data_IF_775852454216
#
_entry.id   IF_775852454216
#
_cell.length_a   1.000
_cell.length_b   1.000
_cell.length_c   1.000
_cell.angle_alpha   90.00
_cell.angle_beta   90.00
_cell.angle_gamma   90.00
#
_symmetry.space_group_name_H-M   'P 1'
#
loop_
_entity.id
_entity.type
_entity.pdbx_description
1 polymer ?
#
# COMPACT_ATOMS: atom_id res chain seq x y z
N UNK A 1 31.20 -3.83 -13.17
CA UNK A 1 29.82 -4.12 -12.87
C UNK A 1 29.57 -3.03 -11.73
N UNK A 2 28.74 -2.46 -12.51
CA UNK A 2 28.23 -0.61 -11.70
C UNK A 2 27.28 -1.62 -10.39
N UNK A 3 27.37 -1.46 -9.38
CA UNK A 3 26.67 -1.35 -8.23
C UNK A 3 25.19 -0.47 -8.10
N UNK A 4 24.70 -0.91 -8.56
CA UNK A 4 23.80 0.51 -8.21
C UNK A 4 23.58 0.46 -6.57
N UNK A 5 23.86 1.80 -6.58
CA UNK A 5 24.07 2.06 -4.94
C UNK A 5 22.47 2.82 -4.76
N UNK A 6 21.80 1.73 -4.06
CA UNK A 6 20.44 2.86 -3.28
C UNK A 6 20.36 3.21 -2.30
N UNK A 7 20.40 4.84 -2.40
CA UNK A 7 20.03 5.13 -1.13
C UNK A 7 19.50 5.65 -0.28
N UNK A 8 18.21 4.77 -0.83
CA UNK A 8 16.59 5.16 -0.27
C UNK A 8 16.44 3.38 0.18
N UNK A 9 16.18 3.32 1.21
CA UNK A 9 15.13 2.30 1.05
C UNK A 9 13.84 2.30 2.15
N UNK A 10 12.20 1.85 2.06
CA UNK A 10 11.52 1.96 2.09
C UNK A 10 10.98 0.51 2.29
N UNK A 11 10.96 0.41 4.27
CA UNK A 11 10.15 -1.13 4.47
C UNK A 11 9.29 -0.94 4.56
N UNK A 12 8.10 -1.92 4.26
CA UNK A 12 6.41 -1.65 4.45
C UNK A 12 6.01 -3.20 4.85
N UNK A 13 5.05 -3.00 5.10
CA UNK A 13 4.41 -4.50 5.61
C UNK A 13 3.19 -4.46 5.05
N UNK A 14 2.79 -5.89 4.74
CA UNK A 14 1.22 -6.28 4.45
C UNK A 14 0.81 -7.25 4.88
N UNK A 15 -0.49 -7.84 4.43
CA UNK A 15 -1.17 -9.41 4.77
C UNK A 15 -1.62 -9.89 3.87
N UNK A 16 -1.70 -11.46 3.90
CA UNK A 16 -2.24 -12.39 2.58
C UNK A 16 -2.91 -13.48 3.71
N UNK A 17 -4.42 -13.56 3.46
CA UNK A 17 -5.30 -14.37 4.26
C UNK A 17 -5.53 -15.86 3.83
N UNK A 18 -6.15 -16.70 4.49
CA UNK A 18 -6.44 -17.98 4.45
C UNK A 18 -7.73 -18.31 4.74
N UNK A 19 -8.97 -18.83 3.86
CA UNK A 19 -9.75 -19.53 4.13
C UNK A 19 -10.40 -20.57 4.46
N UNK A 20 -9.56 -20.93 5.87
CA UNK A 20 -9.27 -22.42 6.48
C UNK A 20 -9.48 -22.25 8.18
N UNK A 21 -10.20 -23.01 8.80
CA UNK A 21 -9.83 -22.87 10.27
C UNK A 21 -8.55 -23.10 10.90
N UNK A 22 -8.32 -22.43 11.26
CA UNK A 22 -7.36 -22.43 12.23
C UNK A 22 -6.98 -23.28 13.31
N UNK A 23 -8.03 -24.44 13.46
CA UNK A 23 -7.80 -26.48 14.11
C UNK A 23 -6.94 -26.29 12.85
N UNK A 24 -6.78 -26.27 11.42
CA UNK A 24 -6.52 -27.02 10.57
C UNK A 24 -4.93 -26.84 9.84
N UNK A 25 -4.62 -25.89 10.87
CA UNK A 25 -2.81 -25.25 10.82
C UNK A 25 -2.19 -25.93 11.81
N UNK A 26 -1.21 -26.65 11.39
CA UNK A 26 -0.25 -27.78 11.92
C UNK A 26 0.36 -26.27 13.05
N UNK A 27 1.03 -26.97 14.28
CA UNK A 27 2.05 -26.81 15.01
C UNK A 27 2.86 -26.19 14.66
N UNK A 28 3.49 -24.72 14.45
CA UNK A 28 4.68 -23.92 13.95
C UNK A 28 4.77 -23.62 12.48
N UNK A 29 3.61 -24.01 12.11
CA UNK A 29 3.19 -23.01 10.87
C UNK A 29 3.25 -21.16 10.95
N UNK A 30 3.25 -20.64 10.02
CA UNK A 30 3.47 -19.32 10.13
C UNK A 30 2.08 -18.68 9.98
N UNK A 31 1.21 -19.33 9.42
CA UNK A 31 -0.28 -18.78 9.36
C UNK A 31 -1.17 -18.35 10.58
N UNK A 32 -1.25 -17.30 11.52
CA UNK A 32 -1.80 -16.69 12.39
C UNK A 32 -2.56 -15.76 12.40
N UNK A 33 -3.56 -15.94 13.12
CA UNK A 33 -4.46 -14.82 13.44
C UNK A 33 -3.66 -13.73 13.98
N UNK A 34 -3.68 -12.37 13.11
CA UNK A 34 -3.08 -11.20 13.49
C UNK A 34 -4.10 -9.76 13.27
N UNK A 35 -3.04 -8.85 12.93
CA UNK A 35 -3.58 -7.97 12.78
C UNK A 35 -4.02 -7.27 10.94
N UNK A 36 -5.34 -7.88 10.37
CA UNK A 36 -5.81 -7.73 9.50
C UNK A 36 -5.84 -6.70 8.67
N UNK A 37 -4.74 -6.33 7.76
CA UNK A 37 -4.65 -5.25 7.08
C UNK A 37 -5.77 -5.49 6.01
N UNK A 38 -6.37 -6.80 5.13
CA UNK A 38 -7.41 -6.80 4.15
C UNK A 38 -8.69 -6.70 5.17
N UNK A 39 -8.83 -6.80 6.57
CA UNK A 39 -10.06 -6.36 7.06
C UNK A 39 -11.01 -7.65 7.50
N UNK A 40 -10.07 -8.55 7.37
CA UNK A 40 -10.75 -10.18 7.58
C UNK A 40 -9.84 -10.43 8.38
N UNK A 41 -10.44 -9.87 10.17
CA UNK A 41 -9.36 -10.50 11.58
C UNK A 41 -9.98 -11.91 11.67
N UNK A 42 -11.05 -12.66 10.85
CA UNK A 42 -11.82 -14.21 11.21
C UNK A 42 -10.91 -15.41 10.37
N UNK A 43 -9.98 -14.64 9.35
CA UNK A 43 -9.20 -15.90 9.11
C UNK A 43 -7.85 -15.64 9.18
N UNK A 44 -6.80 -16.60 9.67
CA UNK A 44 -5.57 -16.70 9.71
C UNK A 44 -4.79 -16.59 8.58
N UNK A 45 -3.48 -15.49 8.33
CA UNK A 45 -2.84 -15.00 7.60
C UNK A 45 -1.25 -14.99 8.07
N UNK A 46 -0.60 -14.62 6.63
CA UNK A 46 0.79 -14.57 6.62
C UNK A 46 1.39 -13.19 6.72
N UNK A 47 2.45 -12.85 7.18
CA UNK A 47 2.36 -11.11 7.02
C UNK A 47 3.72 -11.51 5.74
N UNK A 48 3.74 -10.27 4.70
CA UNK A 48 4.60 -10.36 3.91
C UNK A 48 5.57 -9.12 4.19
N UNK A 49 6.58 -8.85 4.41
CA UNK A 49 7.39 -7.69 4.70
C UNK A 49 8.43 -7.41 2.98
N UNK A 50 8.37 -6.45 2.72
CA UNK A 50 8.76 -5.68 1.70
C UNK A 50 9.76 -4.56 1.47
N UNK A 51 10.77 -4.44 1.51
CA UNK A 51 11.62 -3.44 0.86
C UNK A 51 12.21 -2.77 -0.65
N UNK A 52 11.90 -1.59 -0.91
CA UNK A 52 11.78 -1.25 -2.25
C UNK A 52 12.43 0.00 -2.06
N UNK A 53 13.27 0.45 -3.64
CA UNK A 53 13.49 1.72 -4.05
C UNK A 53 12.09 2.84 -4.11
N UNK A 54 12.77 4.19 -3.90
CA UNK A 54 12.00 5.20 -4.25
C UNK A 54 11.37 4.49 -5.39
N UNK A 55 11.87 3.59 -6.58
CA UNK A 55 10.83 3.62 -7.73
C UNK A 55 10.07 2.34 -7.78
N UNK A 56 9.58 2.23 -6.47
CA UNK A 56 9.00 0.92 -6.19
C UNK A 56 9.78 -0.66 -6.67
N UNK A 57 11.21 -0.23 -6.99
CA UNK A 57 11.70 -1.68 -7.49
C UNK A 57 11.99 -2.53 -6.08
N UNK A 58 11.24 -3.87 -5.84
CA UNK A 58 11.39 -4.91 -4.91
C UNK A 58 12.75 -4.87 -4.62
N UNK A 59 13.85 -4.89 -3.52
CA UNK A 59 14.90 -5.16 -3.13
C UNK A 59 14.88 -6.63 -2.04
N UNK A 60 14.33 -6.82 -1.46
CA UNK A 60 14.09 -7.92 -0.53
C UNK A 60 12.79 -8.06 0.16
N UNK A 61 12.13 -8.97 -0.02
CA UNK A 61 11.46 -9.62 1.18
C UNK A 61 11.42 -11.10 2.03
N UNK A 62 10.36 -10.83 2.72
CA UNK A 62 10.30 -11.71 3.90
C UNK A 62 9.09 -12.47 3.95
N UNK A 63 8.56 -13.94 4.35
CA UNK A 63 7.29 -14.09 4.49
C UNK A 63 7.42 -14.65 6.10
N UNK A 64 6.39 -13.95 6.87
CA UNK A 64 6.45 -13.47 8.47
C UNK A 64 5.31 -14.03 8.58
N UNK A 65 5.20 -15.01 10.54
CA UNK A 65 4.30 -15.05 11.29
C UNK A 65 2.72 -14.07 10.74
N UNK A 66 1.89 -14.67 10.72
CA UNK A 66 0.73 -13.89 10.77
C UNK A 66 0.04 -12.54 12.04
N UNK A 67 1.00 -13.00 13.09
CA UNK A 67 0.80 -12.41 14.40
C UNK A 67 2.19 -11.32 14.47
N UNK A 68 3.24 -11.13 13.51
CA UNK A 68 3.96 -10.54 13.33
C UNK A 68 3.59 -9.23 13.81
N UNK A 69 4.39 -8.45 14.32
CA UNK A 69 4.41 -6.58 14.31
C UNK A 69 5.29 -5.70 13.78
N UNK A 70 4.87 -5.23 13.19
CA UNK A 70 5.71 -3.96 12.48
C UNK A 70 6.97 -3.41 13.20
N UNK A 71 6.69 -3.53 13.86
CA UNK A 71 7.86 -2.33 14.89
C UNK A 71 9.03 -3.58 15.33
N UNK A 72 8.66 -5.09 14.92
CA UNK A 72 9.61 -5.90 15.27
C UNK A 72 10.45 -5.95 14.06
N UNK A 73 10.42 -6.03 13.34
CA UNK A 73 11.15 -6.45 11.22
C UNK A 73 12.21 -5.10 11.10
N UNK A 74 12.07 -4.56 11.51
CA UNK A 74 13.07 -3.14 11.10
C UNK A 74 14.56 -3.89 11.47
N UNK A 75 14.87 -4.56 12.44
CA UNK A 75 15.88 -5.01 12.28
C UNK A 75 16.78 -5.98 11.96
N UNK A 76 15.76 -6.77 11.69
CA UNK A 76 15.83 -7.59 10.74
C UNK A 76 16.51 -7.47 9.19
N UNK A 77 15.37 -6.53 8.54
CA UNK A 77 15.37 -5.52 7.38
C UNK A 77 17.41 -5.32 7.40
N UNK A 78 17.37 -3.96 8.33
CA UNK A 78 18.79 -3.31 8.35
C UNK A 78 19.49 -4.59 7.93
N UNK A 79 20.01 -5.40 8.76
CA UNK A 79 20.70 -6.77 9.16
C UNK A 79 20.60 -7.39 7.26
N UNK A 80 19.55 -7.77 6.79
CA UNK A 80 19.76 -8.33 5.34
C UNK A 80 20.19 -7.57 4.31
N UNK A 81 19.54 -6.15 4.66
CA UNK A 81 20.31 -5.66 3.31
C UNK A 81 21.54 -4.48 3.41
N UNK A 82 22.21 -4.62 4.35
CA UNK A 82 23.22 -4.56 4.98
C UNK A 82 24.77 -5.96 4.46
N UNK A 83 23.82 -7.48 4.98
CA UNK A 83 24.52 -8.53 3.92
C UNK A 83 24.19 -9.10 2.45
N UNK A 84 23.44 -8.36 2.13
CA UNK A 84 22.89 -8.53 0.60
C UNK A 84 23.70 -7.31 -0.38
N UNK A 85 24.17 -6.22 0.72
CA UNK A 85 24.09 -5.33 -0.31
C UNK A 85 25.36 -3.94 -0.01
N UNK A 86 26.06 -4.78 1.28
CA UNK A 86 26.88 -4.27 1.66
C UNK A 86 26.71 -2.95 2.66
N UNK A 87 27.65 -2.34 3.06
CA UNK A 87 27.66 -0.88 4.18
C UNK A 87 27.20 0.02 3.04
N UNK A 88 26.43 1.01 3.42
CA UNK A 88 26.53 2.40 2.16
C UNK A 88 25.40 3.29 3.51
N UNK A 89 25.76 4.48 2.97
CA UNK A 89 24.96 5.55 3.57
C UNK A 89 23.65 5.79 3.16
N UNK A 90 22.85 4.94 4.02
CA UNK A 90 20.61 4.77 2.69
C UNK A 90 20.27 5.40 4.14
N UNK A 91 19.15 6.13 3.72
CA UNK A 91 17.81 6.77 3.93
C UNK A 91 16.54 5.75 4.21
N UNK A 92 16.34 5.52 5.64
CA UNK A 92 14.77 4.29 5.58
C UNK A 92 13.79 5.42 5.61
N UNK A 93 13.14 5.62 4.76
CA UNK A 93 11.91 5.86 5.07
C UNK A 93 10.85 5.12 5.62
N UNK A 94 10.42 5.49 6.38
CA UNK A 94 9.05 5.05 6.72
C UNK A 94 7.55 5.24 7.45
N UNK A 95 6.58 4.36 7.24
CA UNK A 95 5.34 4.83 8.29
C UNK A 95 5.82 5.46 9.52
N UNK A 96 4.45 5.92 10.18
CA UNK A 96 4.96 6.14 11.96
C UNK A 96 4.92 4.92 12.98
N UNK A 97 4.36 3.37 12.08
CA UNK A 97 4.00 2.29 13.27
C UNK A 97 5.37 1.18 12.68
N UNK A 98 6.19 1.38 11.55
CA UNK A 98 7.30 0.75 11.61
C UNK A 98 8.26 0.98 12.85
N UNK A 99 8.56 1.56 12.96
CA UNK A 99 9.90 2.01 14.40
C UNK A 99 9.67 2.13 15.46
N UNK A 100 9.92 1.50 16.35
CA UNK A 100 9.58 1.99 17.84
C UNK A 100 10.92 3.15 18.15
N UNK A 101 10.93 3.89 19.63
CA UNK A 101 11.98 5.05 19.51
C UNK A 101 13.39 4.03 20.27
N UNK A 102 13.39 2.98 20.21
CA UNK A 102 14.82 2.09 20.70
C UNK A 102 15.16 1.91 19.58
N UNK A 103 14.50 1.46 18.85
CA UNK A 103 15.24 1.21 17.00
C UNK A 103 15.51 2.20 16.63
N UNK A 104 15.13 3.74 16.60
CA UNK A 104 15.69 4.86 16.08
C UNK A 104 16.40 4.87 16.90
N UNK A 105 16.47 5.21 18.06
CA UNK A 105 17.72 5.44 18.90
C UNK A 105 19.38 4.68 18.60
N UNK A 106 18.81 3.32 18.59
CA UNK A 106 19.83 2.93 18.12
C UNK A 106 20.96 3.06 16.64
N UNK A 107 19.55 3.65 16.00
CA UNK A 107 20.23 4.07 14.54
C UNK A 107 20.68 5.04 14.80
N UNK A 108 20.43 5.98 15.43
CA UNK A 108 20.90 7.34 15.88
C UNK A 108 22.91 7.30 16.36
N UNK A 109 22.79 6.12 17.33
CA UNK A 109 24.06 5.46 17.92
C UNK A 109 24.87 4.53 17.26
N UNK A 110 24.32 3.99 16.33
CA UNK A 110 25.04 3.37 15.36
C UNK A 110 26.56 4.27 14.84
N UNK A 111 27.85 3.48 13.95
CA UNK A 111 28.78 4.26 13.54
C UNK A 111 28.80 3.54 12.16
N UNK A 112 28.77 4.07 10.93
CA UNK A 112 28.10 5.29 10.98
C UNK A 112 26.28 5.28 11.09
N UNK A 113 26.22 6.41 11.52
CA UNK A 113 24.63 6.63 12.26
C UNK A 113 23.68 6.19 11.12
N UNK A 114 22.80 5.43 11.11
CA UNK A 114 22.05 4.97 10.35
C UNK A 114 20.96 6.27 10.13
N UNK A 115 20.40 6.50 8.96
CA UNK A 115 20.00 8.06 8.32
C UNK A 115 18.12 7.01 8.11
N UNK A 116 17.48 8.51 9.06
CA UNK A 116 16.30 7.82 8.69
C UNK A 116 15.35 9.03 8.35
N UNK A 117 13.50 8.93 7.94
CA UNK A 117 12.94 10.19 7.42
C UNK A 117 11.52 8.83 7.96
N UNK A 118 10.87 9.53 9.47
CA UNK A 118 9.74 8.20 9.40
C UNK A 118 8.72 9.80 10.11
N UNK A 119 7.47 8.86 9.45
CA UNK A 119 6.26 9.77 10.10
C UNK A 119 5.89 9.61 11.48
N UNK A 120 5.68 10.27 12.67
CA UNK A 120 5.59 10.77 13.76
C UNK A 120 3.81 10.76 14.18
N UNK A 121 3.62 9.57 15.14
CA UNK A 121 2.46 10.08 15.68
C UNK A 121 1.75 11.07 16.27
N UNK A 122 0.59 11.52 15.78
CA UNK A 122 0.01 12.81 16.48
C UNK A 122 -0.13 13.42 17.83
N UNK A 123 0.43 12.30 18.69
CA UNK A 123 0.20 12.54 20.46
C UNK A 123 1.66 13.10 20.31
N UNK A 124 2.43 13.28 19.61
CA UNK A 124 3.61 13.89 19.66
C UNK A 124 3.49 15.23 19.34
N UNK A 125 2.58 15.69 18.16
CA UNK A 125 2.20 16.96 17.86
C UNK A 125 2.04 17.42 19.16
N UNK A 126 1.36 17.56 19.90
CA UNK A 126 1.06 18.24 21.32
C UNK A 126 2.09 18.41 21.58
N UNK A 127 3.54 18.29 22.40
CA UNK A 127 4.53 18.25 23.22
C UNK A 127 5.29 19.40 22.06
N UNK A 128 5.22 19.33 20.91
CA UNK A 128 5.73 20.63 19.74
C UNK A 128 5.36 21.55 19.65
N UNK A 129 3.70 21.47 19.88
CA UNK A 129 2.82 22.74 19.52
C UNK A 129 3.31 24.00 19.61
N UNK A 130 3.38 24.31 21.09
CA UNK A 130 4.34 25.52 20.79
C UNK A 130 5.45 26.15 20.41
N UNK A 131 6.86 25.44 20.72
CA UNK A 131 7.87 25.55 19.80
C UNK A 131 7.40 25.74 18.19
N UNK A 132 6.57 24.60 17.54
CA UNK A 132 6.06 24.87 16.36
C UNK A 132 5.31 26.20 15.81
N UNK A 133 4.40 26.20 16.31
CA UNK A 133 3.74 28.04 16.47
C UNK A 133 4.47 28.82 15.97
N UNK A 134 5.51 28.96 16.77
CA UNK A 134 6.93 30.01 17.01
C UNK A 134 7.90 30.73 15.80
N UNK A 135 7.65 29.24 14.71
CA UNK A 135 8.60 29.05 13.44
C UNK A 135 7.72 29.65 12.54
N UNK A 136 8.22 30.37 11.58
CA UNK A 136 7.62 30.47 10.23
C UNK A 136 7.55 29.21 9.45
N UNK A 137 6.22 29.39 8.52
CA UNK A 137 6.14 28.52 7.18
C UNK A 137 6.81 28.89 6.03
N UNK A 138 7.59 27.87 5.55
CA UNK A 138 8.47 27.98 4.05
C UNK A 138 7.85 26.76 3.52
N UNK A 139 8.16 27.82 1.93
CA UNK A 139 7.12 26.60 0.99
C UNK A 139 8.46 25.79 0.58
N UNK A 140 7.54 24.55 0.22
CA UNK A 140 8.58 23.29 0.03
C UNK A 140 8.30 22.89 -1.44
N UNK A 141 7.07 23.66 -1.75
CA UNK A 141 6.38 23.69 -2.97
C UNK A 141 5.43 24.30 -3.51
N UNK A 142 4.98 24.73 -4.50
CA UNK A 142 3.30 25.10 -4.65
C UNK A 142 2.49 23.66 -3.74
N UNK A 143 1.34 24.60 -3.01
CA UNK A 143 0.56 24.33 -1.82
C UNK A 143 0.94 22.98 -0.91
N UNK A 144 2.42 23.26 -0.43
CA UNK A 144 2.59 22.81 0.25
C UNK A 144 3.94 23.51 1.28
N UNK A 145 3.35 23.64 2.41
CA UNK A 145 4.06 24.53 3.24
C UNK A 145 4.84 23.59 4.52
N UNK A 146 5.99 23.94 4.96
CA UNK A 146 6.63 23.49 6.56
C UNK A 146 7.37 24.17 7.22
N UNK A 147 7.11 23.72 8.72
CA UNK A 147 8.22 24.17 9.24
C UNK A 147 9.02 23.09 9.89
N UNK A 148 10.36 23.87 10.08
CA UNK A 148 11.39 23.10 10.45
C UNK A 148 11.82 22.73 11.89
N UNK A 149 11.88 22.30 12.81
CA UNK A 149 12.45 22.02 14.16
C UNK A 149 13.09 21.31 14.63
N UNK A 150 14.42 21.75 15.11
CA UNK A 150 15.58 20.91 15.91
C UNK A 150 15.32 20.79 16.87
N UNK A 151 15.40 19.46 17.08
CA UNK A 151 15.30 19.01 19.04
C UNK A 151 15.68 17.70 19.26
N UNK A 152 16.64 17.65 20.43
CA UNK A 152 16.64 16.35 20.68
C UNK A 152 17.67 15.47 19.61
N UNK A 153 18.68 16.26 18.63
CA UNK A 153 19.26 15.30 18.03
C UNK A 153 18.31 15.20 16.41
N UNK A 154 17.46 15.05 16.42
CA UNK A 154 16.28 14.78 15.15
C UNK A 154 15.83 16.69 14.61
N UNK A 155 15.63 16.44 13.47
CA UNK A 155 14.40 17.50 12.77
C UNK A 155 13.21 16.83 12.52
N UNK A 156 12.44 17.54 12.85
CA UNK A 156 10.66 17.57 13.16
C UNK A 156 10.49 18.34 11.89
N UNK A 157 9.92 17.93 10.99
CA UNK A 157 9.21 18.17 9.90
C UNK A 157 8.09 18.39 10.08
N UNK A 158 7.71 19.56 10.11
CA UNK A 158 5.70 19.86 10.10
C UNK A 158 5.16 20.51 9.33
N UNK A 159 4.45 19.43 8.60
CA UNK A 159 4.13 20.06 7.30
C UNK A 159 2.41 19.72 7.08
N UNK A 160 1.97 20.94 6.06
CA UNK A 160 1.09 21.33 5.65
C UNK A 160 0.18 21.23 3.88
N UNK A 161 -0.65 20.31 3.58
CA UNK A 161 -0.61 20.29 1.78
C UNK A 161 -2.00 20.64 2.17
N UNK A 162 -2.66 21.66 0.88
CA UNK A 162 -3.70 22.36 0.75
C UNK A 162 -4.98 21.11 0.09
N UNK A 163 -4.34 20.58 -0.74
CA UNK A 163 -5.22 19.20 -1.28
C UNK A 163 -5.42 18.40 -0.15
N UNK A 164 -4.97 17.79 0.82
CA UNK A 164 -4.90 17.79 2.04
C UNK A 164 -5.87 18.05 2.75
N UNK A 165 -5.74 19.17 2.92
CA UNK A 165 -6.77 20.23 3.63
C UNK A 165 -8.15 19.87 2.92
N UNK A 166 -8.53 20.04 1.87
CA UNK A 166 -9.36 20.61 1.17
C UNK A 166 -10.50 18.80 0.85
N UNK A 167 -9.38 17.70 0.62
CA UNK A 167 -9.77 15.96 1.05
C UNK A 167 -10.46 16.12 2.60
N UNK A 168 -9.61 16.02 3.53
CA UNK A 168 -10.26 16.03 5.08
C UNK A 168 -11.44 17.10 5.40
N UNK A 169 -11.89 17.96 5.01
CA UNK A 169 -12.60 18.94 4.85
C UNK A 169 -13.77 18.44 4.85
N UNK A 170 -13.33 17.46 3.20
CA UNK A 170 -14.36 17.33 2.46
C UNK A 170 -15.16 15.72 2.96
N UNK A 171 -14.49 15.69 3.21
CA UNK A 171 -14.68 13.64 4.30
C UNK A 171 -15.22 14.15 5.54
N UNK A 172 -15.03 14.96 6.35
CA UNK A 172 -15.49 15.68 7.65
C UNK A 172 -16.52 15.97 7.72
N UNK A 173 -16.92 17.17 6.75
CA UNK A 173 -18.17 17.45 5.80
C UNK A 173 -19.30 16.58 5.86
N UNK A 174 -18.88 15.62 5.06
CA UNK A 174 -19.65 14.15 4.66
C UNK A 174 -20.03 13.61 5.63
N UNK A 175 -19.20 13.31 6.34
CA UNK A 175 -19.08 12.40 7.49
C UNK A 175 -20.61 13.22 8.80
N UNK A 176 -19.91 14.38 8.77
CA UNK A 176 -21.03 14.96 9.90
C UNK A 176 -22.11 15.69 9.54
N UNK A 177 -22.79 15.80 8.04
CA UNK A 177 -23.89 16.04 7.35
C UNK A 177 -24.69 14.44 7.84
N UNK A 178 -24.43 13.20 7.58
CA UNK A 178 -24.91 11.93 7.59
C UNK A 178 -24.93 11.58 9.46
N UNK A 179 -24.41 11.66 9.78
CA UNK A 179 -24.25 11.93 11.15
C UNK A 179 -24.88 12.39 11.69
N UNK A 180 -25.15 13.81 11.54
CA UNK A 180 -26.78 14.86 11.84
C UNK A 180 -28.01 14.59 11.14
N UNK A 181 -27.85 13.87 9.99
CA UNK A 181 -29.15 13.26 9.79
C UNK A 181 -29.53 11.88 10.26
N UNK A 182 -28.63 11.40 10.95
CA UNK A 182 -29.05 10.00 11.88
C UNK A 182 -29.44 10.34 13.07
N UNK A 183 -28.68 11.25 13.53
CA UNK A 183 -29.08 11.28 15.20
C UNK A 183 -30.47 12.18 14.91
N UNK A 184 -31.01 12.71 14.21
CA UNK A 184 -32.44 13.38 14.18
C UNK A 184 -33.30 12.16 13.54
N UNK A 185 -33.00 10.98 12.92
CA UNK A 185 -33.80 10.26 12.31
C UNK A 185 -33.56 9.01 13.79
N UNK A 186 -32.65 8.67 14.44
CA UNK A 186 -32.98 8.74 16.15
C UNK A 186 -33.52 8.82 17.37
N UNK A 187 -33.64 10.17 16.71
CA UNK A 187 -34.40 11.18 18.14
C UNK A 187 -35.70 10.88 18.04
N UNK A 188 -36.05 10.96 16.66
CA UNK A 188 -37.69 10.83 16.34
C UNK A 188 -38.19 9.24 16.62
N UNK A 189 -37.21 8.19 16.82
CA UNK A 189 -37.70 7.00 17.22
C UNK A 189 -38.53 6.15 18.54
N UNK A 190 -39.02 5.93 18.83
CA UNK A 190 -39.98 5.49 20.14
C UNK A 190 -39.51 3.80 20.37
N UNK A 191 -38.09 3.54 20.59
CA UNK A 191 -37.50 2.08 20.67
C UNK A 191 -37.44 2.12 22.18
N UNK A 192 -37.35 1.05 22.81
CA UNK A 192 -36.11 0.32 23.84
C UNK A 192 -34.56 1.43 23.98
N UNK A 193 -34.50 1.37 25.32
CA UNK A 193 -33.10 2.30 25.64
C UNK A 193 -31.95 1.32 24.93
N UNK A 194 -31.66 -0.15 25.12
CA UNK A 194 -30.97 -0.93 25.16
C UNK A 194 -30.80 -1.10 23.46
N UNK A 195 -31.53 -0.88 22.34
CA UNK A 195 -31.92 -0.98 20.84
C UNK A 195 -31.01 0.44 20.52
N UNK A 196 -31.68 1.65 21.09
CA UNK A 196 -31.04 3.30 20.78
C UNK A 196 -29.64 3.08 21.33
N UNK A 197 -29.14 2.16 22.08
CA UNK A 197 -27.71 2.29 22.14
C UNK A 197 -27.11 1.73 21.21
N UNK A 198 -27.57 0.35 20.67
CA UNK A 198 -27.04 -0.70 19.70
C UNK A 198 -26.90 0.56 18.29
N UNK A 199 -28.01 1.45 17.96
CA UNK A 199 -28.38 2.29 16.82
C UNK A 199 -27.01 3.38 17.01
N UNK A 200 -26.83 3.91 18.24
CA UNK A 200 -25.86 4.87 17.98
C UNK A 200 -24.60 4.85 18.11
N UNK A 201 -24.42 3.14 18.96
CA UNK A 201 -23.03 2.67 18.60
C UNK A 201 -22.59 2.20 16.85
N UNK A 202 -23.89 1.85 16.49
CA UNK A 202 -23.42 1.76 14.82
C UNK A 202 -23.03 3.36 13.83
N UNK A 203 -24.05 4.02 14.24
CA UNK A 203 -23.43 5.39 13.87
C UNK A 203 -22.18 5.67 14.24
N UNK A 204 -22.07 5.54 15.55
CA UNK A 204 -20.81 5.84 16.06
C UNK A 204 -19.44 5.10 15.06
N UNK A 205 -19.65 4.35 15.07
CA UNK A 205 -18.87 3.11 13.99
C UNK A 205 -18.28 3.32 12.62
N UNK A 206 -19.70 3.85 12.16
CA UNK A 206 -19.59 4.14 10.43
C UNK A 206 -19.06 5.93 10.22
N UNK A 207 -19.32 6.51 11.25
CA UNK A 207 -18.85 8.03 11.58
C UNK A 207 -17.60 8.27 12.74
N UNK A 208 -16.59 7.71 12.88
CA UNK A 208 -16.01 7.51 14.09
C UNK A 208 -15.33 8.96 13.66
N UNK A 209 -15.14 9.76 12.68
CA UNK A 209 -14.30 11.18 13.00
C UNK A 209 -15.17 12.36 13.29
N UNK A 210 -16.25 12.16 12.35
CA UNK A 210 -17.41 13.24 13.15
C UNK A 210 -18.45 12.84 14.69
N UNK A 211 -17.79 11.52 14.85
CA UNK A 211 -18.56 11.33 16.47
C UNK A 211 -18.00 11.68 17.53
N UNK A 212 -16.67 11.99 17.03
CA UNK A 212 -15.50 12.70 17.94
C UNK A 212 -16.18 14.54 18.10
N UNK A 213 -16.88 15.19 17.24
CA UNK A 213 -17.21 16.25 17.63
C UNK A 213 -18.39 16.69 18.10
N UNK A 214 -19.04 15.91 18.43
CA UNK A 214 -20.60 15.81 18.84
C UNK A 214 -20.33 15.58 19.98
N UNK A 215 -21.08 15.99 21.11
CA UNK A 215 -21.23 15.65 22.38
C UNK A 215 -22.57 15.14 22.35
N UNK A 216 -22.64 13.95 22.97
CA UNK A 216 -24.52 13.06 23.20
C UNK A 216 -24.61 12.77 24.40
N UNK A 217 -25.64 13.50 25.15
CA UNK A 217 -26.12 13.28 26.35
C UNK A 217 -27.47 11.95 26.74
N UNK A 218 -27.44 10.93 27.12
CA UNK A 218 -28.47 10.08 27.09
C UNK A 218 -29.09 9.93 28.50
N UNK A 219 -30.48 10.11 28.69
CA UNK A 219 -31.03 9.46 29.75
C UNK A 219 -30.48 8.67 30.36
N UNK A 220 -30.80 8.40 31.85
CA UNK A 220 -30.45 7.09 32.34
C UNK A 220 -31.69 6.46 31.94
N UNK A 221 -32.72 6.60 32.63
CA UNK A 221 -33.67 6.12 32.78
C UNK A 221 -34.78 5.78 31.37
N UNK A 222 -34.04 6.49 30.22
CA UNK A 222 -35.22 6.39 29.03
C UNK A 222 -34.16 5.96 27.49
N UNK A 223 -34.78 6.28 26.72
CA UNK A 223 -34.06 6.16 25.18
C UNK A 223 -33.99 7.53 24.81
N UNK A 224 -34.24 8.65 25.40
CA UNK A 224 -34.33 10.00 25.19
C UNK A 224 -32.23 10.49 25.13
N UNK A 225 -32.41 11.28 23.88
CA UNK A 225 -30.65 11.80 24.27
C UNK A 225 -30.80 12.84 23.17
N UNK A 226 -29.84 14.15 23.75
CA UNK A 226 -29.46 15.03 23.39
C UNK A 226 -28.35 15.56 22.53
N UNK A 227 -28.00 16.02 21.63
CA UNK A 227 -26.89 15.74 20.95
C UNK A 227 -26.42 17.67 20.22
N UNK A 228 -25.55 17.74 20.49
CA UNK A 228 -24.81 19.20 20.18
C UNK A 228 -23.55 18.75 19.66
N UNK A 229 -23.25 20.01 18.49
CA UNK A 229 -21.73 20.25 17.94
C UNK A 229 -20.75 20.60 18.73
N UNK A 230 -20.32 20.51 18.88
CA UNK A 230 -18.59 20.69 20.34
C UNK A 230 -17.62 21.70 19.17
N UNK A 231 -18.12 22.91 19.59
CA UNK A 231 -17.61 24.06 18.34
C UNK A 231 -15.96 24.12 18.85
N UNK A 232 -15.49 23.95 19.78
CA UNK A 232 -13.69 23.59 20.15
C UNK A 232 -13.27 22.80 19.68
N UNK A 233 -13.89 21.34 19.68
CA UNK A 233 -13.11 20.08 18.83
C UNK A 233 -13.52 20.38 18.03
N UNK A 234 -14.61 21.36 17.04
CA UNK A 234 -14.60 21.19 15.78
C UNK A 234 -13.51 22.31 15.16
N UNK A 235 -13.02 23.31 16.15
CA UNK A 235 -11.69 24.28 15.72
C UNK A 235 -10.83 23.71 15.96
N UNK A 236 -10.27 22.50 16.97
CA UNK A 236 -8.95 22.11 16.92
C UNK A 236 -9.07 20.76 15.87
N UNK A 237 -9.85 20.69 15.36
CA UNK A 237 -10.28 19.13 13.94
C UNK A 237 -10.12 20.39 12.63
N UNK A 238 -10.06 21.10 12.69
CA UNK A 238 -10.07 22.11 11.59
C UNK A 238 -8.36 22.78 11.17
N UNK A 239 -7.86 23.04 12.63
CA UNK A 239 -6.25 23.38 12.72
C UNK A 239 -5.80 22.33 12.75
N UNK A 240 -5.91 21.08 12.70
CA UNK A 240 -5.02 19.60 12.52
C UNK A 240 -5.36 19.09 11.12
N UNK A 241 -6.56 19.91 10.14
CA UNK A 241 -6.49 18.97 8.79
C UNK A 241 -5.64 19.81 7.87
N UNK A 242 -5.35 18.33 7.32
CA UNK A 242 -4.10 19.00 6.27
C UNK A 242 -2.34 18.79 6.61
N UNK A 243 -2.37 18.57 8.06
CA UNK A 243 -1.46 18.40 8.90
C UNK A 243 -0.76 17.42 9.42
N UNK A 244 0.36 17.30 9.06
CA UNK A 244 1.55 15.87 9.34
C UNK A 244 2.70 16.28 10.23
N UNK A 245 3.33 15.54 10.76
CA UNK A 245 4.72 15.82 11.29
C UNK A 245 5.52 14.23 11.13
N UNK A 246 6.71 15.03 10.50
CA UNK A 246 8.05 13.85 9.92
C UNK A 246 8.81 14.05 11.08
N UNK A 247 9.76 12.85 11.30
CA UNK A 247 11.07 13.25 12.02
C UNK A 247 12.33 12.46 11.52
N UNK A 248 13.35 13.53 11.03
CA UNK A 248 14.57 12.59 10.61
C UNK A 248 15.89 12.95 11.22
N UNK A 249 16.42 12.10 11.48
CA UNK A 249 18.78 12.62 11.80
C UNK A 249 18.83 12.69 10.62
N UNK A 250 18.40 12.98 9.39
CA UNK A 250 19.18 13.75 8.58
C UNK A 250 19.32 14.79 8.38
N UNK A 251 20.94 15.74 8.08
CA UNK A 251 21.84 16.72 7.81
C UNK A 251 21.68 17.58 6.95
N UNK A 252 20.11 17.53 6.21
CA UNK A 252 19.57 17.85 5.54
C UNK A 252 18.11 18.88 5.50
N UNK A 253 18.43 19.97 5.14
CA UNK A 253 17.75 21.34 6.00
C UNK A 253 16.63 21.99 4.69
N UNK A 254 17.14 21.80 3.28
CA UNK A 254 16.32 21.52 2.36
C UNK A 254 14.91 21.02 2.67
N UNK A 255 13.45 21.84 2.73
CA UNK A 255 12.10 21.00 3.01
C UNK A 255 11.95 20.88 1.88
N UNK A 256 12.04 20.59 0.45
CA UNK A 256 11.42 20.24 -0.79
C UNK A 256 12.36 19.01 -0.83
N UNK A 257 13.36 19.08 -0.10
CA UNK A 257 14.20 17.61 -0.71
C UNK A 257 14.01 16.78 0.68
N UNK A 258 12.99 16.99 1.59
CA UNK A 258 12.86 16.10 2.81
C UNK A 258 11.16 15.84 2.35
N UNK A 259 10.54 16.80 1.77
CA UNK A 259 9.09 16.50 1.40
C UNK A 259 9.28 15.27 0.13
N UNK A 260 10.55 15.50 -0.73
CA UNK A 260 10.39 14.93 -1.84
C UNK A 260 10.94 13.08 -1.48
N UNK A 261 11.32 13.30 -0.25
CA UNK A 261 11.82 11.62 0.40
C UNK A 261 10.81 11.39 0.85
N UNK A 262 9.67 12.23 1.67
CA UNK A 262 8.44 11.55 2.17
C UNK A 262 7.39 10.70 1.20
N UNK A 263 7.38 11.60 -0.23
CA UNK A 263 6.44 11.22 -1.44
C UNK A 263 6.75 9.87 -1.87
N UNK A 264 8.23 9.35 -1.54
CA UNK A 264 8.38 8.39 -1.98
C UNK A 264 7.65 7.35 -1.15
N UNK A 265 6.92 7.43 0.33
CA UNK A 265 6.41 6.59 0.85
C UNK A 265 5.25 6.26 -0.14
N UNK A 266 4.28 6.94 -0.50
CA UNK A 266 3.06 7.18 -1.64
C UNK A 266 3.53 5.73 -2.77
N UNK A 267 4.78 5.92 -3.32
CA UNK A 267 4.87 4.92 -4.54
C UNK A 267 4.53 3.57 -3.74
N UNK A 268 4.74 3.03 -2.38
CA UNK A 268 5.34 1.59 -1.96
C UNK A 268 3.57 1.63 -1.50
N UNK A 269 2.71 2.53 -1.30
CA UNK A 269 1.40 1.98 -1.00
C UNK A 269 0.94 1.45 -2.13
N UNK A 270 1.06 2.52 -3.47
CA UNK A 270 0.39 1.87 -4.64
C UNK A 270 1.34 0.72 -5.47
N UNK A 271 2.39 -0.02 -4.75
CA UNK A 271 2.98 -1.12 -5.22
C UNK A 271 2.53 -1.86 -4.53
N UNK A 272 2.15 -2.10 -2.93
CA UNK A 272 1.24 -2.93 -2.19
C UNK A 272 -0.31 -2.89 -3.02
N UNK A 273 -0.76 -1.77 -3.32
CA UNK A 273 -2.24 -2.24 -4.12
C UNK A 273 -2.11 -2.79 -5.31
N UNK A 274 -1.13 -2.83 -6.20
CA UNK A 274 -0.58 -3.62 -7.14
C UNK A 274 -0.42 -5.02 -7.08
N UNK A 275 -0.07 -5.58 -6.38
CA UNK A 275 0.67 -6.34 -5.32
C UNK A 275 -0.54 -7.32 -4.89
N UNK A 276 -1.75 -6.43 -4.39
CA UNK A 276 -2.64 -7.71 -3.70
C UNK A 276 -4.41 -7.19 -5.10
N UNK A 277 -4.24 -6.49 -5.46
CA UNK A 277 -5.08 -5.65 -6.51
C UNK A 277 -4.94 -7.07 -7.94
N UNK A 278 -3.72 -6.43 -8.91
CA UNK A 278 -3.77 -6.81 -10.18
C UNK A 278 -2.89 -8.18 -10.04
N UNK A 279 -2.00 -8.74 -9.67
CA UNK A 279 -1.52 -10.08 -8.71
C UNK A 279 -2.14 -10.80 -8.08
N UNK A 280 -3.20 -10.58 -7.52
CA UNK A 280 -4.17 -11.11 -7.05
C UNK A 280 -3.59 -12.65 -5.77
N UNK A 281 -2.55 -12.05 -4.93
CA UNK A 281 -1.78 -12.74 -3.96
C UNK A 281 -2.59 -13.04 -3.18
N UNK A 282 -4.25 -12.91 -3.11
CA UNK A 282 -4.99 -13.20 -1.68
C UNK A 282 -6.31 -13.70 -2.61
N UNK A 283 -7.54 -14.25 -2.17
CA UNK A 283 -6.71 -15.41 -1.11
C UNK A 283 -5.83 -16.36 -1.53
N UNK A 284 -4.61 -16.75 -0.71
CA UNK A 284 -3.96 -18.04 -0.80
C UNK A 284 -4.67 -19.18 -0.49
N UNK A 285 -4.81 -20.91 -1.72
CA UNK A 285 -5.73 -21.75 -1.53
C UNK A 285 -4.67 -22.90 -0.88
N UNK A 286 -3.21 -22.53 -0.81
CA UNK A 286 -2.27 -23.75 -0.51
C UNK A 286 -2.20 -23.79 1.01
N UNK A 287 -2.28 -25.75 1.16
CA UNK A 287 -2.11 -25.56 2.43
C UNK A 287 -0.54 -25.90 2.85
N UNK A 288 0.53 -26.06 2.07
CA UNK A 288 1.83 -26.32 2.50
C UNK A 288 2.47 -25.50 2.16
N UNK A 289 3.23 -24.99 3.40
CA UNK A 289 4.45 -24.15 3.82
C UNK A 289 4.90 -23.75 2.41
N UNK A 290 5.25 -24.80 2.07
CA UNK A 290 6.76 -24.66 0.71
C UNK A 290 5.52 -24.11 -0.47
N UNK A 291 4.13 -24.74 -0.81
CA UNK A 291 3.47 -23.63 -1.89
C UNK A 291 2.86 -22.62 -1.63
N UNK A 292 2.82 -22.11 -0.49
CA UNK A 292 2.90 -20.74 0.04
C UNK A 292 3.85 -20.05 -0.22
N UNK A 293 4.73 -20.03 -0.07
CA UNK A 293 6.22 -19.42 -0.22
C UNK A 293 6.09 -19.40 -1.61
N UNK A 294 6.23 -20.71 -2.57
CA UNK A 294 6.37 -20.43 -4.01
C UNK A 294 5.07 -19.45 -4.83
N UNK A 295 3.84 -19.83 -4.24
CA UNK A 295 2.97 -18.43 -4.48
C UNK A 295 3.57 -17.01 -4.11
N UNK A 296 3.80 -16.73 -2.93
CA UNK A 296 4.60 -15.71 -3.00
C UNK A 296 5.75 -15.24 -3.64
N UNK A 297 6.49 -15.77 -3.49
CA UNK A 297 7.57 -15.75 -4.38
C UNK A 297 7.04 -15.43 -5.90
N UNK A 298 6.32 -16.11 -6.86
CA UNK A 298 5.94 -15.95 -7.75
C UNK A 298 5.23 -14.64 -8.17
N UNK A 299 4.37 -14.46 -7.33
CA UNK A 299 3.87 -13.21 -6.82
C UNK A 299 4.44 -11.77 -7.00
N UNK A 300 6.00 -12.28 -6.39
CA UNK A 300 7.17 -11.50 -5.85
C UNK A 300 7.44 -11.17 -7.60
N UNK A 301 8.18 -11.77 -8.18
CA UNK A 301 8.58 -11.96 -9.62
C UNK A 301 7.60 -11.19 -10.60
N UNK A 302 6.53 -11.58 -10.30
CA UNK A 302 5.06 -10.89 -11.64
C UNK A 302 5.39 -9.56 -10.75
N UNK A 303 5.39 -8.90 -9.70
CA UNK A 303 5.68 -7.53 -9.39
C UNK A 303 6.69 -7.00 -9.71
N UNK A 304 7.70 -7.64 -9.83
CA UNK A 304 9.19 -6.61 -10.43
C UNK A 304 9.06 -6.69 -11.68
N UNK A 305 8.72 -7.72 -12.77
CA UNK A 305 7.98 -7.43 -14.15
C UNK A 305 7.09 -6.13 -13.97
N UNK A 306 6.54 -6.35 -13.03
CA UNK A 306 5.24 -5.01 -13.35
C UNK A 306 5.73 -3.71 -13.44
N UNK A 307 6.93 -3.45 -12.34
CA UNK A 307 7.79 -2.57 -12.16
C UNK A 307 8.44 -2.00 -12.87
N UNK A 308 9.06 -3.12 -13.76
CA UNK A 308 10.42 -3.03 -14.97
C UNK A 308 9.32 -2.20 -15.87
N UNK A 309 7.94 -2.82 -16.16
CA UNK A 309 7.47 -2.44 -17.25
C UNK A 309 7.09 -0.75 -17.13
N UNK A 310 6.17 -0.58 -15.73
CA UNK A 310 5.69 0.18 -15.49
C UNK A 310 7.21 1.76 -15.93
N UNK A 311 8.38 1.54 -15.21
CA UNK A 311 9.47 2.42 -15.81
C UNK A 311 9.54 2.69 -17.23
N UNK A 312 9.51 1.42 -17.93
CA UNK A 312 10.14 1.25 -19.62
C UNK A 312 8.80 2.28 -19.92
N UNK A 313 7.41 2.25 -19.35
CA UNK A 313 6.47 2.65 -20.27
C UNK A 313 6.16 4.24 -19.87
N UNK A 314 6.72 4.56 -18.33
CA UNK A 314 6.61 6.18 -17.89
C UNK A 314 7.69 6.67 -19.08
N UNK A 315 9.31 5.98 -19.76
CA UNK A 315 9.91 6.85 -20.20
C UNK A 315 9.49 6.81 -21.56
N UNK A 316 8.80 5.85 -22.19
CA UNK A 316 8.21 5.80 -23.45
C UNK A 316 6.64 6.11 -23.89
N UNK A 317 5.81 6.52 -23.21
CA UNK A 317 4.34 6.51 -23.19
C UNK A 317 3.87 7.48 -21.89
N UNK A 318 4.47 8.13 -21.58
CA UNK A 318 3.95 8.74 -19.92
C UNK A 318 2.19 8.51 -19.17
N UNK A 319 1.58 8.22 -20.51
CA UNK A 319 0.06 8.27 -20.42
C UNK A 319 -0.36 6.51 -20.04
N UNK A 320 0.44 5.41 -20.96
CA UNK A 320 -0.33 4.54 -20.74
C UNK A 320 0.36 3.62 -19.61
N UNK A 321 -0.89 2.93 -18.80
CA UNK A 321 -0.31 2.29 -17.93
C UNK A 321 -0.17 1.14 -18.05
N UNK A 322 0.83 -0.20 -16.85
CA UNK A 322 0.87 -1.17 -17.73
C UNK A 322 -0.37 -2.29 -17.49
N UNK A 323 -1.24 -2.05 -16.99
CA UNK A 323 -2.74 -2.54 -17.22
C UNK A 323 -3.60 -2.50 -18.87
N UNK A 324 -3.20 -1.42 -18.80
CA UNK A 324 -3.87 -0.59 -20.79
C UNK A 324 -2.68 -1.41 -21.63
N UNK A 325 -1.36 -1.76 -21.08
CA UNK A 325 -0.09 -2.06 -22.12
C UNK A 325 -0.25 -3.45 -22.27
N UNK A 326 -0.63 -4.76 -20.99
CA UNK A 326 -1.00 -5.96 -21.28
C UNK A 326 -2.47 -6.10 -21.93
N UNK A 327 -3.72 -5.37 -21.50
CA UNK A 327 -5.05 -5.22 -22.53
C UNK A 327 -4.14 -5.42 -23.82
N UNK A 328 -4.08 -4.71 -24.15
CA UNK A 328 -3.50 -4.64 -25.81
C UNK A 328 -1.90 -5.62 -26.54
N UNK A 329 -1.62 -6.01 -25.41
CA UNK A 329 -0.68 -7.01 -25.93
C UNK A 329 -1.63 -8.25 -25.90
N UNK A 330 -2.88 -8.81 -24.99
CA UNK A 330 -3.30 -9.62 -25.00
C UNK A 330 -4.50 -9.72 -26.20
N UNK A 331 -4.60 -9.02 -26.95
CA UNK A 331 -4.98 -8.94 -28.69
C UNK A 331 -3.62 -9.86 -29.39
N UNK A 332 -2.46 -10.17 -29.11
CA UNK A 332 -1.80 -11.23 -29.97
C UNK A 332 -2.52 -12.14 -29.01
N UNK A 333 -3.35 -13.35 -30.03
CA UNK A 333 -3.20 -14.65 -29.52
C UNK A 333 -2.69 -15.75 -30.40
N UNK A 334 -2.43 -16.71 -30.16
CA UNK A 334 -2.07 -17.83 -31.17
C UNK A 334 -3.10 -18.77 -31.25
N UNK A 335 -3.25 -18.80 -32.31
CA UNK A 335 -4.44 -19.68 -32.85
C UNK A 335 -3.64 -21.11 -33.81
N UNK A 336 -4.97 -22.17 -33.56
CA UNK A 336 -4.20 -23.34 -34.56
C UNK A 336 -5.29 -23.34 -35.55
N UNK A 337 -5.03 -23.46 -37.05
CA UNK A 337 -5.39 -23.42 -37.78
C UNK A 337 -5.12 -25.26 -38.73
N UNK A 338 -6.44 -25.56 -38.35
CA UNK A 338 -6.59 -26.89 -39.36
C UNK A 338 -6.76 -27.24 -40.67
N UNK A 339 -5.71 -27.46 -41.46
CA UNK A 339 -5.91 -27.65 -42.84
C UNK A 339 -5.97 -29.28 -43.10
N UNK A 340 -7.11 -29.69 -43.86
CA UNK A 340 -6.98 -31.42 -44.66
C UNK A 340 -6.62 -31.17 -45.47
N UNK A 341 -5.97 -32.32 -45.58
CA UNK A 341 -5.05 -32.65 -46.69
C UNK A 341 -5.47 -33.83 -47.56
N UNK A 342 -4.99 -33.61 -49.12
CA UNK A 342 -5.67 -34.98 -49.69
C UNK A 342 -5.29 -36.28 -49.46
N UNK A 343 -4.40 -36.51 -48.40
CA UNK A 343 -4.20 -37.83 -47.76
C UNK A 343 -4.76 -38.20 -46.81
N UNK A 344 -5.63 -37.07 -46.23
CA UNK A 344 -6.45 -37.89 -45.26
C UNK A 344 -5.90 -37.34 -43.93
N UNK A 345 -4.27 -36.92 -43.86
CA UNK A 345 -3.94 -36.00 -42.43
C UNK A 345 -4.54 -34.87 -42.49
N UNK A 346 -4.12 -34.14 -41.43
CA UNK A 346 -4.17 -33.05 -40.99
C UNK A 346 -2.82 -32.40 -40.97
N UNK A 347 -2.91 -30.93 -41.50
CA UNK A 347 -1.59 -29.83 -41.64
C UNK A 347 -2.24 -29.35 -40.30
N UNK A 348 -1.90 -28.72 -39.27
CA UNK A 348 -1.73 -28.05 -38.20
C UNK A 348 -0.68 -26.66 -38.43
N UNK A 349 -1.42 -25.76 -37.96
CA UNK A 349 -0.58 -24.51 -38.69
C UNK A 349 -1.10 -23.62 -37.23
N UNK A 350 0.13 -23.20 -36.48
CA UNK A 350 -0.15 -22.92 -35.25
C UNK A 350 0.69 -21.03 -35.47
N UNK A 351 -0.41 -20.15 -35.20
CA UNK A 351 0.07 -18.96 -35.86
C UNK A 351 -0.22 -17.80 -34.84
N UNK A 352 0.82 -16.77 -34.56
CA UNK A 352 0.60 -15.54 -33.62
C UNK A 352 -0.65 -14.88 -34.81
N UNK A 353 -1.50 -13.84 -34.39
CA UNK A 353 -2.52 -12.61 -34.90
C UNK A 353 -0.96 -12.00 -35.19
N UNK A 354 -0.87 -10.94 -36.11
CA UNK A 354 -0.36 -9.96 -36.54
C UNK A 354 -0.89 -8.88 -35.35
N UNK A 355 -0.01 -7.85 -34.87
CA UNK A 355 -0.70 -6.85 -34.22
C UNK A 355 -1.20 -5.56 -34.71
N UNK A 356 -1.94 -5.00 -34.41
CA UNK A 356 -2.30 -3.67 -34.95
C UNK A 356 -0.95 -3.05 -35.49
N UNK A 357 -1.11 -1.80 -35.88
CA UNK A 357 -0.13 -0.69 -36.38
C UNK A 357 0.26 -0.08 -34.47
N UNK A 358 -0.54 0.15 -34.05
CA UNK A 358 -0.42 0.70 -32.33
C UNK A 358 0.58 0.05 -31.58
N UNK A 359 0.06 -1.74 -31.87
CA UNK A 359 0.58 -2.48 -30.79
C UNK A 359 2.20 -2.81 -31.71
N UNK A 360 2.42 -2.57 -32.44
CA UNK A 360 3.83 -2.61 -33.48
C UNK A 360 4.44 -1.73 -32.92
N UNK A 361 3.95 -0.42 -32.79
CA UNK A 361 5.03 0.89 -32.50
C UNK A 361 5.27 0.56 -31.15
N UNK A 362 4.26 0.11 -29.88
CA UNK A 362 4.64 -0.22 -28.69
C UNK A 362 5.67 -1.45 -28.62
N UNK A 363 5.85 -2.71 -29.06
CA UNK A 363 6.49 -3.55 -29.36
C UNK A 363 7.62 -2.95 -29.97
N UNK A 364 7.96 -2.17 -30.22
CA UNK A 364 9.49 -1.35 -31.47
C UNK A 364 9.80 -0.96 -30.53
N UNK A 365 8.90 0.09 -29.40
CA UNK A 365 9.39 1.34 -28.36
C UNK A 365 9.87 0.24 -27.04
N UNK A 366 9.52 -0.79 -26.75
CA UNK A 366 9.44 -1.23 -25.40
C UNK A 366 10.77 -2.33 -26.17
N UNK A 367 11.03 -2.39 -27.12
CA UNK A 367 12.16 -3.27 -27.55
C UNK A 367 12.27 -4.79 -27.38
N UNK A 368 11.33 -5.06 -27.71
CA UNK A 368 10.49 -6.22 -27.76
C UNK A 368 10.54 -7.04 -29.04
N UNK A 369 10.78 -8.74 -29.13
CA UNK A 369 10.55 -9.32 -30.21
C UNK A 369 9.81 -10.33 -30.04
N UNK A 370 8.86 -10.23 -30.83
CA UNK A 370 7.86 -11.66 -30.71
C UNK A 370 8.46 -12.89 -31.18
N UNK A 371 8.30 -14.36 -30.57
CA UNK A 371 8.90 -15.22 -30.67
C UNK A 371 8.88 -15.45 -32.55
N UNK A 372 9.29 -16.58 -33.04
CA UNK A 372 9.56 -17.32 -34.24
C UNK A 372 8.21 -17.47 -34.59
N UNK A 373 7.17 -17.86 -35.77
CA UNK A 373 6.12 -18.15 -35.94
C UNK A 373 6.33 -19.77 -35.42
N UNK A 374 5.72 -20.98 -35.03
CA UNK A 374 5.88 -22.18 -34.91
C UNK A 374 5.92 -23.17 -36.40
N UNK A 375 6.44 -23.99 -36.06
CA UNK A 375 6.48 -24.29 -37.85
C UNK A 375 5.51 -25.47 -37.99
N UNK A 376 4.60 -25.12 -38.63
CA UNK A 376 3.81 -26.66 -39.05
C UNK A 376 3.95 -27.81 -39.00
N UNK A 377 2.97 -28.64 -38.25
CA UNK A 377 2.81 -30.09 -38.52
C UNK A 377 2.28 -30.87 -38.80
N UNK A 378 2.27 -31.84 -38.96
CA UNK A 378 1.42 -32.91 -39.91
C UNK A 378 0.87 -33.59 -38.35
N UNK A 379 -0.74 -33.67 -38.38
CA UNK A 379 -1.14 -34.73 -37.64
C UNK A 379 -1.73 -35.69 -38.02
N UNK A 380 -1.50 -37.10 -37.67
CA UNK A 380 -1.79 -37.98 -37.98
C UNK A 380 -3.34 -38.47 -36.96
N UNK A 381 -4.25 -38.24 -37.11
CA UNK A 381 -5.22 -38.69 -36.21
C UNK A 381 -6.57 -37.87 -36.43
N UNK A 382 -7.51 -38.18 -36.20
CA UNK A 382 -9.11 -37.37 -36.20
C UNK A 382 -9.11 -36.71 -34.92
N UNK A 383 -9.76 -35.48 -35.05
CA UNK A 383 -10.03 -34.68 -34.54
C UNK A 383 -10.80 -34.96 -33.07
N UNK A 384 -10.56 -34.38 -31.39
CA UNK A 384 -12.08 -34.76 -30.91
C UNK A 384 -12.60 -33.85 -31.40
N UNK A 385 -14.09 -34.39 -31.57
CA UNK A 385 -15.15 -33.49 -31.71
C UNK A 385 -15.49 -32.66 -30.31
N UNK A 386 -15.16 -31.46 -30.53
CA UNK A 386 -15.60 -30.58 -29.32
C UNK A 386 -17.26 -30.03 -29.88
N UNK A 387 -18.10 -30.63 -29.38
CA UNK A 387 -19.16 -30.01 -29.49
C UNK A 387 -19.17 -28.68 -28.83
N UNK A 388 -19.88 -27.84 -29.34
CA UNK A 388 -19.95 -26.56 -28.80
C UNK A 388 -21.05 -26.90 -27.81
#
# INVERSE_FOLDING_TARGET
MDYFVYDVMIPDLTSTYFEINASDIPEGDKRHHGYSRDKRPDCPQVVIALVVTPEGLPLAYEVLAGNTKDCTTLRMFLDKIERQYGRARRIWIMDRGVPTEAVLAEMRASDPPVQYLVGTPKGRLSRLEKPLLMLPWQEARAGIAVKLLAQDGELYVFTESVERVSKERAIRRRQLKWLWKRLRELAAMEIPREEMLMKLGAARARTPTAWRLVDIEMDKASAMFVYTLNRQKLRQARRREGRYLLRTNLTESDPAVLWQYYMQLVAVEEAFKNLKGDLAIRPIFHQEERRIEAHIFIAFLAYCLQITLQRRLHALAPGLTVRSALEKFAAIQMIDVHLPTTDGRQLLLTRYTQPEPELQLLIQQLKLSLPPQPLPRIATGTLPNHRL
#
